data_IF_810586590684
#
_entry.id   IF_810586590684
#
_cell.length_a   1.000
_cell.length_b   1.000
_cell.length_c   1.000
_cell.angle_alpha   90.00
_cell.angle_beta   90.00
_cell.angle_gamma   90.00
#
_symmetry.space_group_name_H-M   'P 1'
#
loop_
_entity.id
_entity.type
_entity.pdbx_description
1 polymer ?
#
# COMPACT_ATOMS: atom_id res chain seq x y z
N UNK A 1 -3.05 -41.85 -11.61
CA UNK A 1 -2.53 -40.29 -11.63
C UNK A 1 -3.73 -39.75 -11.02
N UNK A 2 -3.63 -39.64 -10.02
CA UNK A 2 -4.26 -38.26 -8.83
C UNK A 2 -3.79 -37.16 -9.48
N UNK A 3 -4.36 -36.44 -9.89
CA UNK A 3 -3.92 -34.80 -10.16
C UNK A 3 -4.45 -34.30 -8.88
N UNK A 4 -2.93 -33.63 -8.28
CA UNK A 4 -3.16 -32.82 -7.09
C UNK A 4 -3.49 -31.44 -6.98
N UNK A 5 -5.14 -31.20 -7.41
CA UNK A 5 -5.54 -29.94 -7.11
C UNK A 5 -4.88 -29.02 -5.68
N UNK A 6 -4.10 -28.21 -5.73
CA UNK A 6 -4.05 -27.69 -4.37
C UNK A 6 -4.90 -27.24 -3.89
N UNK A 7 -5.26 -27.21 -2.98
CA UNK A 7 -6.85 -26.66 -2.07
C UNK A 7 -5.92 -25.50 -1.85
N UNK A 8 -6.32 -24.28 -2.39
CA UNK A 8 -5.48 -22.80 -1.25
C UNK A 8 -6.41 -22.63 -0.58
N UNK A 9 -6.19 -23.51 0.65
CA UNK A 9 -6.70 -23.41 1.86
C UNK A 9 -6.14 -22.23 2.66
N UNK A 10 -6.64 -21.24 2.45
CA UNK A 10 -6.73 -19.73 3.53
C UNK A 10 -6.58 -19.98 4.76
N UNK A 11 -5.43 -20.21 5.54
CA UNK A 11 -5.14 -20.79 7.07
C UNK A 11 -3.49 -20.07 7.16
N UNK A 12 -3.70 -18.74 7.58
CA UNK A 12 -2.69 -17.59 7.85
C UNK A 12 -1.19 -17.53 7.17
N UNK A 13 -1.45 -17.76 6.00
CA UNK A 13 -0.62 -17.34 5.05
C UNK A 13 0.53 -17.05 5.58
N UNK A 14 1.56 -17.68 6.16
CA UNK A 14 3.21 -16.71 6.35
C UNK A 14 3.69 -16.45 5.52
N UNK A 15 3.36 -14.86 5.24
CA UNK A 15 3.82 -14.07 4.37
C UNK A 15 5.50 -14.23 4.02
N UNK A 16 5.77 -14.16 2.63
CA UNK A 16 7.32 -14.35 2.40
C UNK A 16 7.63 -13.19 3.21
N UNK A 17 8.36 -13.16 4.01
CA UNK A 17 9.35 -12.53 4.53
C UNK A 17 10.07 -11.58 4.05
N UNK A 18 9.88 -11.24 2.83
CA UNK A 18 10.11 -10.66 1.95
C UNK A 18 8.86 -9.19 1.93
N UNK A 19 7.71 -9.68 2.17
CA UNK A 19 6.41 -9.31 1.97
C UNK A 19 6.31 -8.36 3.21
N UNK A 20 6.56 -9.22 4.61
CA UNK A 20 6.45 -8.43 5.51
C UNK A 20 7.59 -7.62 5.79
N UNK A 21 8.72 -7.45 5.50
CA UNK A 21 9.93 -6.43 5.13
C UNK A 21 9.47 -5.23 4.68
N UNK A 22 8.68 -5.45 3.08
CA UNK A 22 8.39 -4.46 2.34
C UNK A 22 7.42 -3.48 2.98
N UNK A 23 6.43 -4.25 3.36
CA UNK A 23 5.64 -3.43 4.07
C UNK A 23 6.07 -2.87 5.63
N UNK A 24 6.74 -3.41 6.33
CA UNK A 24 7.29 -2.49 7.41
C UNK A 24 7.85 -1.14 6.87
N UNK A 25 8.72 -1.33 5.74
CA UNK A 25 9.56 -0.25 4.60
C UNK A 25 8.55 0.86 4.43
N UNK A 26 6.91 0.28 3.59
CA UNK A 26 6.09 1.42 3.64
C UNK A 26 5.59 2.11 4.61
N UNK A 27 5.24 1.48 5.49
CA UNK A 27 5.49 2.14 6.97
C UNK A 27 6.03 3.27 7.40
N UNK A 28 7.29 2.81 7.43
CA UNK A 28 8.11 3.72 7.84
C UNK A 28 8.43 5.02 7.32
N UNK A 29 8.16 4.72 5.71
CA UNK A 29 8.37 6.20 4.72
C UNK A 29 7.23 6.51 4.67
N UNK A 30 6.30 6.36 4.56
CA UNK A 30 4.55 6.71 4.72
C UNK A 30 4.62 7.62 5.96
N UNK A 31 4.91 7.29 6.90
CA UNK A 31 5.10 8.02 8.31
C UNK A 31 5.12 9.19 8.14
N UNK A 32 6.51 9.71 7.14
CA UNK A 32 6.88 11.16 7.25
C UNK A 32 6.22 12.27 6.39
N UNK A 33 5.65 13.16 5.99
CA UNK A 33 5.24 14.18 5.32
C UNK A 33 5.86 14.15 4.00
N UNK A 34 4.98 14.30 3.36
CA UNK A 34 5.15 13.99 1.82
C UNK A 34 5.81 12.97 0.92
N UNK A 35 5.81 11.83 1.89
CA UNK A 35 6.47 10.15 1.39
C UNK A 35 5.74 9.65 1.31
N UNK A 36 3.88 9.79 1.57
CA UNK A 36 3.30 8.38 1.28
C UNK A 36 3.02 8.12 -0.04
N UNK A 37 3.62 8.98 -1.16
CA UNK A 37 3.47 8.39 -2.67
C UNK A 37 4.32 7.50 -2.54
N UNK A 38 5.68 7.56 -2.18
CA UNK A 38 6.52 6.35 -1.92
C UNK A 38 6.11 5.31 -1.42
N UNK A 39 5.55 5.35 -0.20
CA UNK A 39 5.29 4.40 0.56
C UNK A 39 4.00 3.37 -0.53
N UNK A 40 3.04 4.48 -1.04
CA UNK A 40 2.10 3.57 -1.38
C UNK A 40 2.54 2.91 -3.32
N UNK A 41 3.97 3.55 -3.85
CA UNK A 41 4.30 2.77 -4.98
C UNK A 41 4.99 1.21 -4.28
N UNK A 42 5.13 1.67 -3.05
CA UNK A 42 5.64 0.21 -2.59
C UNK A 42 4.41 -0.99 -2.39
N UNK A 43 3.49 -0.64 -2.02
CA UNK A 43 2.25 -1.32 -1.82
C UNK A 43 1.78 -1.76 -3.15
N UNK A 44 1.91 -0.61 -4.15
CA UNK A 44 1.26 -0.95 -5.46
C UNK A 44 2.02 -2.45 -5.81
N UNK A 45 2.86 -2.39 -5.65
CA UNK A 45 4.63 -3.32 -6.41
C UNK A 45 4.03 -4.71 -5.83
N UNK A 46 3.57 -5.21 -4.13
CA UNK A 46 2.92 -6.02 -3.44
C UNK A 46 1.64 -6.83 -3.96
N UNK A 47 0.57 -5.48 -4.23
CA UNK A 47 -0.46 -5.86 -4.63
C UNK A 47 -0.03 -6.58 -5.99
N UNK A 48 0.62 -5.96 -6.94
CA UNK A 48 0.63 -6.59 -7.95
C UNK A 48 1.42 -8.15 -8.12
N UNK A 49 1.99 -8.30 -6.87
CA UNK A 49 2.83 -9.85 -7.29
C UNK A 49 1.55 -11.02 -6.15
N UNK A 50 1.02 -10.37 -4.99
CA UNK A 50 -0.41 -10.81 -4.00
C UNK A 50 -1.39 -9.96 -4.01
N UNK A 51 -2.27 -9.89 -5.49
CA UNK A 51 -3.65 -8.86 -5.22
C UNK A 51 -4.63 -9.23 -3.85
N UNK A 52 -4.10 -10.57 -3.37
CA UNK A 52 -5.12 -10.92 -1.96
C UNK A 52 -4.24 -10.37 -1.04
N UNK A 53 -3.28 -9.22 -0.81
CA UNK A 53 -2.71 -9.26 0.15
C UNK A 53 -3.25 -7.01 0.55
N UNK A 54 -3.88 -7.82 2.00
CA UNK A 54 -4.97 -7.03 2.21
C UNK A 54 -4.48 -5.48 3.23
N UNK A 55 -3.01 -6.26 3.80
CA UNK A 55 -2.29 -5.37 4.80
C UNK A 55 -2.31 -4.24 3.73
N UNK A 56 -1.31 -4.62 2.85
CA UNK A 56 -0.83 -3.31 1.51
C UNK A 56 -2.31 -2.41 0.87
N UNK A 57 -3.19 -3.12 0.80
CA UNK A 57 -4.58 -2.26 0.25
C UNK A 57 -4.86 -1.38 1.58
N UNK A 58 -4.80 -1.70 3.18
CA UNK A 58 -5.51 -0.98 4.10
C UNK A 58 -4.42 0.02 3.95
N UNK A 59 -3.17 -0.73 4.15
CA UNK A 59 -2.11 0.67 4.30
C UNK A 59 -2.25 1.60 2.80
N UNK A 60 -2.42 1.44 2.07
CA UNK A 60 -2.57 2.60 0.61
C UNK A 60 -3.80 3.47 1.58
N UNK A 61 -4.81 2.55 1.75
CA UNK A 61 -6.12 3.29 2.02
C UNK A 61 -5.72 4.42 3.51
N UNK A 62 -5.06 3.88 4.38
CA UNK A 62 -4.48 4.71 5.46
C UNK A 62 -3.57 6.18 4.80
N UNK A 63 -2.50 5.86 3.84
CA UNK A 63 -1.54 6.64 3.10
C UNK A 63 -2.60 8.38 2.51
N UNK A 64 -3.58 7.41 2.10
CA UNK A 64 -4.54 8.78 1.07
C UNK A 64 -5.90 9.03 1.75
N UNK A 65 -6.50 8.51 2.87
CA UNK A 65 -7.49 8.49 2.84
C UNK A 65 -7.35 9.16 4.88
N UNK A 66 -6.40 9.58 5.13
CA UNK A 66 -6.17 10.64 6.08
C UNK A 66 -6.58 11.88 6.16
N UNK A 67 -7.84 12.40 6.80
CA UNK A 67 -8.33 13.43 6.43
C UNK A 67 -6.83 15.10 6.37
N UNK A 68 -6.17 14.80 6.66
CA UNK A 68 -4.76 16.02 7.00
C UNK A 68 -4.44 16.17 5.61
N UNK A 69 -4.04 14.82 5.32
CA UNK A 69 -3.08 14.51 3.57
C UNK A 69 -4.20 15.06 2.52
N UNK A 70 -5.61 14.68 2.86
CA UNK A 70 -6.94 14.67 2.21
C UNK A 70 -6.93 16.58 1.86
N UNK A 71 -6.73 17.26 2.88
CA UNK A 71 -6.64 18.71 2.81
C UNK A 71 -5.36 19.50 2.55
N UNK A 72 -4.40 18.95 2.48
CA UNK A 72 -2.95 19.33 1.88
C UNK A 72 -2.84 19.00 0.23
N UNK A 73 -2.84 18.09 0.12
CA UNK A 73 -3.42 17.65 -1.16
C UNK A 73 -3.98 18.33 -2.22
N UNK A 74 -5.35 18.72 -1.54
CA UNK A 74 -6.38 19.66 -2.04
C UNK A 74 -5.46 20.68 -2.16
N UNK A 75 -5.38 21.36 -1.05
CA UNK A 75 -3.95 22.81 -1.28
C UNK A 75 -3.22 22.97 -1.96
N UNK A 76 -2.36 22.17 -2.26
CA UNK A 76 -1.37 21.62 -2.92
C UNK A 76 -1.98 22.00 -4.37
N UNK A 77 -3.01 21.33 -4.77
CA UNK A 77 -3.64 21.09 -6.04
C UNK A 77 -4.21 22.77 -6.38
N UNK A 78 -5.00 23.11 -5.84
CA UNK A 78 -5.45 24.43 -5.81
C UNK A 78 -4.54 25.44 -6.18
N UNK A 79 -3.65 25.37 -5.32
CA UNK A 79 -2.11 26.26 -5.63
C UNK A 79 -1.41 26.63 -7.34
N UNK A 80 -1.58 25.12 -7.75
CA UNK A 80 -0.94 24.79 -9.23
C UNK A 80 -2.05 25.36 -10.10
N UNK A 81 -3.14 25.39 -9.81
CA UNK A 81 -4.30 25.45 -10.24
C UNK A 81 -4.47 27.40 -10.59
N UNK A 82 -4.31 27.88 -9.57
CA UNK A 82 -4.28 29.22 -9.33
C UNK A 82 -2.66 30.26 -10.08
N UNK A 83 -2.01 29.73 -9.99
CA UNK A 83 -0.86 29.75 -10.59
C UNK A 83 -0.67 29.70 -12.54
N UNK A 84 -1.49 28.73 -12.65
CA UNK A 84 -1.64 28.79 -13.85
C UNK A 84 -2.42 29.43 -14.74
#
# INVERSE_FOLDING_TARGET
MPGQFLIYTSSMAEYPEYLRQTLARARDIGQWYGRQADAAALCFDMLALFPDCTEASDLVYELFCDEWNIYDMRVAIQRRVDEW
#
